data_IF_514149670352
#
_entry.id   IF_514149670352
#
_cell.length_a   1.000
_cell.length_b   1.000
_cell.length_c   1.000
_cell.angle_alpha   90.00
_cell.angle_beta   90.00
_cell.angle_gamma   90.00
#
_symmetry.space_group_name_H-M   'P 1'
#
loop_
_entity.id
_entity.type
_entity.pdbx_description
1 polymer ?
#
# COMPACT_ATOMS: atom_id res chain seq x y z
N UNK A 1 -6.72 4.37 20.66
CA UNK A 1 -6.01 3.85 19.91
C UNK A 1 -4.64 4.42 19.67
N UNK A 2 -3.64 3.67 19.97
CA UNK A 2 -2.33 4.82 20.00
C UNK A 2 -1.17 3.86 18.80
N UNK A 3 -0.61 4.73 17.92
CA UNK A 3 0.94 3.76 17.08
C UNK A 3 1.87 4.02 17.95
N UNK A 4 2.60 3.48 18.52
CA UNK A 4 3.68 3.11 19.42
C UNK A 4 4.80 2.91 18.24
N UNK A 5 5.00 2.32 17.42
CA UNK A 5 6.79 2.56 16.34
C UNK A 5 5.44 2.27 14.59
N UNK A 6 6.39 2.22 13.88
CA UNK A 6 6.24 1.91 12.72
C UNK A 6 7.62 1.80 11.91
N UNK A 7 7.87 0.75 11.50
CA UNK A 7 8.91 0.20 10.52
C UNK A 7 8.91 -0.28 9.50
N UNK A 8 9.51 0.52 8.28
CA UNK A 8 9.74 -0.19 6.80
C UNK A 8 10.53 -1.11 7.06
N UNK A 9 9.91 -2.46 6.28
CA UNK A 9 10.48 -3.81 5.90
C UNK A 9 11.53 -4.10 4.81
N UNK A 10 10.54 -3.25 3.95
CA UNK A 10 10.89 -4.05 2.21
C UNK A 10 11.48 -2.17 2.13
N UNK A 11 11.96 -2.14 1.00
CA UNK A 11 12.06 -1.35 -0.20
C UNK A 11 10.91 -0.72 -0.73
N UNK A 12 10.65 0.55 -1.76
CA UNK A 12 9.84 0.44 -2.75
C UNK A 12 9.41 0.07 -3.80
N UNK A 13 8.44 -0.41 -4.34
CA UNK A 13 8.07 -1.08 -4.92
C UNK A 13 7.37 -0.42 -5.91
N UNK A 14 7.30 -0.17 -7.25
CA UNK A 14 6.81 0.50 -8.68
C UNK A 14 6.35 -0.12 -9.10
N UNK A 15 4.86 -0.38 -9.03
CA UNK A 15 3.88 -1.46 -9.91
C UNK A 15 3.36 -0.59 -11.04
N UNK A 16 3.89 -0.43 -11.90
CA UNK A 16 3.30 0.02 -13.50
C UNK A 16 2.47 -1.19 -14.66
N UNK A 17 1.59 -0.45 -14.53
CA UNK A 17 0.10 -0.85 -15.36
C UNK A 17 0.41 -0.24 -16.88
N UNK A 18 -0.56 -1.29 -17.71
CA UNK A 18 -0.82 -0.69 -19.20
C UNK A 18 -1.40 0.24 -19.17
N UNK A 19 -0.54 1.43 -20.01
CA UNK A 19 -1.20 2.70 -20.29
C UNK A 19 -3.09 2.63 -20.39
N UNK A 20 -2.94 1.57 -21.52
CA UNK A 20 -4.53 1.59 -21.80
C UNK A 20 -5.40 0.91 -20.69
N UNK A 21 -5.04 0.66 -19.09
CA UNK A 21 -6.10 0.49 -18.01
C UNK A 21 -5.77 1.83 -17.09
N UNK A 22 -4.90 2.80 -17.47
CA UNK A 22 -4.92 3.90 -16.82
C UNK A 22 -5.89 5.06 -17.35
N UNK A 23 -6.72 5.29 -16.41
CA UNK A 23 -7.88 6.43 -16.33
C UNK A 23 -9.45 5.96 -16.77
N UNK A 24 -9.78 4.63 -16.64
CA UNK A 24 -10.90 3.98 -16.89
C UNK A 24 -11.72 3.69 -15.55
N UNK A 25 -11.40 4.81 -14.79
CA UNK A 25 -11.75 5.37 -13.69
C UNK A 25 -11.89 4.13 -12.61
N UNK A 26 -10.69 3.14 -12.72
CA UNK A 26 -10.47 1.69 -12.39
C UNK A 26 -9.14 1.87 -10.99
N UNK A 27 -9.10 1.87 -9.77
CA UNK A 27 -8.43 2.60 -8.82
C UNK A 27 -7.11 1.55 -9.03
N UNK A 28 -7.98 0.31 -8.74
CA UNK A 28 -7.11 -1.05 -8.88
C UNK A 28 -6.48 -1.17 -10.40
N UNK A 29 -6.23 -0.47 -11.17
CA UNK A 29 -5.83 -0.52 -12.34
C UNK A 29 -4.94 0.73 -12.89
N UNK A 30 -4.54 1.11 -11.64
CA UNK A 30 -3.74 2.66 -11.59
C UNK A 30 -1.95 2.09 -11.52
N UNK A 31 -1.30 2.82 -11.63
CA UNK A 31 0.47 2.39 -11.67
C UNK A 31 0.09 3.20 -10.58
N UNK A 32 1.21 2.24 -9.46
CA UNK A 32 1.39 2.72 -7.47
C UNK A 32 2.82 2.11 -7.47
N UNK A 33 2.92 3.24 -6.56
CA UNK A 33 4.07 2.83 -5.39
C UNK A 33 3.85 2.48 -4.29
N UNK A 34 4.88 1.11 -3.88
CA UNK A 34 4.56 0.47 -2.73
C UNK A 34 5.22 -0.17 -1.57
N UNK A 35 5.19 0.42 -0.58
CA UNK A 35 6.18 -0.15 0.77
C UNK A 35 5.75 -0.52 1.87
N UNK A 36 6.28 -2.11 2.42
CA UNK A 36 5.42 -2.60 3.49
C UNK A 36 6.04 -2.09 4.79
N UNK A 37 5.86 -2.19 5.64
CA UNK A 37 6.16 -1.85 6.78
C UNK A 37 5.12 -2.57 8.01
N UNK A 38 5.81 -2.91 8.97
CA UNK A 38 5.38 -2.99 10.58
C UNK A 38 5.11 -2.06 11.54
N UNK A 39 4.15 -2.36 12.22
CA UNK A 39 3.95 -1.29 13.47
C UNK A 39 3.46 -1.87 14.37
N UNK A 40 3.43 -1.18 15.47
CA UNK A 40 3.24 -1.41 16.89
C UNK A 40 1.41 -0.77 17.55
N UNK A 41 0.82 -1.07 17.84
CA UNK A 41 -0.38 -0.36 18.58
C UNK A 41 -0.90 -1.16 19.80
N UNK A 42 -2.10 0.06 20.53
CA UNK A 42 -2.31 -0.15 21.75
C UNK A 42 -3.30 -0.64 21.67
N UNK A 43 -4.73 -1.48 21.87
CA UNK A 43 -5.99 -1.44 21.86
C UNK A 43 -5.90 -1.95 23.14
N UNK A 44 -6.91 -0.87 23.81
CA UNK A 44 -7.09 -1.25 25.68
C UNK A 44 -5.90 -1.04 26.17
N UNK A 45 -5.53 -2.41 27.18
CA UNK A 45 -4.42 -2.49 27.96
C UNK A 45 -3.39 -3.26 27.27
N UNK A 46 -3.53 -3.83 25.98
CA UNK A 46 -2.38 -4.43 25.05
C UNK A 46 -1.75 -3.85 24.09
N UNK A 47 -0.79 -4.54 23.81
CA UNK A 47 0.05 -4.02 22.55
C UNK A 47 0.47 -4.91 22.01
N UNK A 48 -0.07 -4.81 20.79
CA UNK A 48 -0.16 -5.46 19.31
C UNK A 48 0.71 -4.92 18.31
N UNK A 49 1.22 -6.00 17.40
CA UNK A 49 2.01 -5.54 16.43
C UNK A 49 0.95 -6.17 14.90
N UNK A 50 1.15 -5.00 14.14
CA UNK A 50 0.51 -5.07 12.86
C UNK A 50 1.89 -5.25 11.68
N UNK A 51 0.90 -6.06 10.70
CA UNK A 51 1.94 -5.58 8.98
C UNK A 51 0.59 -4.94 8.24
N UNK A 52 1.33 -3.61 7.65
CA UNK A 52 0.70 -2.86 6.31
C UNK A 52 1.43 -2.30 5.13
N UNK A 53 1.04 -2.11 3.99
CA UNK A 53 1.48 -1.12 2.93
C UNK A 53 0.88 0.47 2.82
N UNK A 54 1.89 1.01 2.84
CA UNK A 54 1.57 2.33 2.10
C UNK A 54 1.20 2.17 0.45
N UNK A 55 0.37 2.63 -0.15
CA UNK A 55 0.72 2.69 -1.62
C UNK A 55 0.49 4.25 -2.22
N UNK A 56 1.21 4.83 -3.02
CA UNK A 56 1.19 6.23 -3.81
C UNK A 56 0.70 6.22 -4.97
N UNK A 57 -0.95 6.52 -5.49
CA UNK A 57 -1.36 6.48 -6.75
C UNK A 57 -0.90 7.50 -7.76
N UNK A 58 0.46 6.97 -8.88
CA UNK A 58 0.87 8.51 -9.54
C UNK A 58 -0.48 9.44 -10.28
N UNK A 59 -1.65 8.63 -10.97
CA UNK A 59 -2.24 9.50 -11.21
C UNK A 59 -3.03 10.60 -10.68
N UNK A 60 -3.38 9.69 -8.86
CA UNK A 60 -4.37 10.66 -8.32
C UNK A 60 -3.65 11.53 -7.76
N UNK A 61 -2.74 10.98 -7.22
CA UNK A 61 -1.75 11.96 -6.07
C UNK A 61 -2.35 11.57 -4.99
N UNK A 62 -2.83 10.59 -4.74
CA UNK A 62 -3.65 9.60 -3.63
C UNK A 62 -2.23 8.74 -2.69
N UNK A 63 -2.66 8.93 -1.23
CA UNK A 63 -2.09 7.94 -0.10
C UNK A 63 -2.75 6.75 -0.03
N UNK A 64 -2.75 5.80 0.70
CA UNK A 64 -3.81 4.94 1.12
C UNK A 64 -2.80 3.41 1.64
N UNK A 65 -2.93 3.55 2.68
CA UNK A 65 -2.49 2.32 3.64
C UNK A 65 -3.91 0.89 3.83
N UNK A 66 -3.26 0.29 3.27
CA UNK A 66 -3.23 -0.95 3.13
C UNK A 66 -3.33 -2.28 4.14
N UNK A 67 -4.19 -3.08 5.11
CA UNK A 67 -3.90 -4.06 5.86
C UNK A 67 -4.06 -5.40 5.42
N UNK A 68 -3.63 -6.18 4.96
CA UNK A 68 -3.73 -7.62 4.45
C UNK A 68 -4.27 -8.15 5.41
N UNK A 69 -4.35 -8.32 6.65
CA UNK A 69 -4.78 -9.17 8.17
C UNK A 69 -5.82 -8.67 8.51
N UNK A 70 -6.60 -9.69 8.71
CA UNK A 70 -7.84 -9.54 9.53
C UNK A 70 -7.33 -8.81 11.02
N UNK A 71 -7.63 -8.10 11.54
CA UNK A 71 -7.23 -7.30 13.16
C UNK A 71 -8.17 -8.01 14.21
N UNK A 72 -7.70 -9.05 15.06
CA UNK A 72 -8.82 -9.50 16.16
C UNK A 72 -8.92 -8.40 16.79
N UNK A 73 -10.37 -7.52 17.35
CA UNK A 73 -11.15 -6.74 18.19
C UNK A 73 -10.80 -5.54 17.63
N UNK A 74 -10.52 -5.30 16.37
CA UNK A 74 -10.90 -4.18 15.91
C UNK A 74 -11.85 -3.53 14.34
N UNK A 75 -13.23 -3.38 14.82
CA UNK A 75 -14.07 -3.43 13.92
C UNK A 75 -13.49 -1.96 12.42
N UNK A 76 -14.60 -2.16 11.94
CA UNK A 76 -14.75 -1.32 10.75
C UNK A 76 -14.25 0.31 11.16
N UNK A 77 -15.23 0.68 11.70
CA UNK A 77 -14.69 2.34 12.32
C UNK A 77 -13.50 2.56 13.03
N UNK A 78 -12.76 1.58 13.60
CA UNK A 78 -11.54 1.79 14.67
C UNK A 78 -10.53 1.14 13.59
N UNK A 79 -10.96 0.56 12.23
CA UNK A 79 -9.99 0.02 11.43
C UNK A 79 -9.42 1.54 10.51
N UNK A 80 -10.94 2.03 10.15
CA UNK A 80 -11.20 3.62 9.46
C UNK A 80 -9.92 4.35 9.78
N UNK A 81 -9.97 4.68 11.43
CA UNK A 81 -9.10 5.67 12.02
C UNK A 81 -7.54 4.82 12.35
N UNK A 82 -7.48 3.45 12.52
CA UNK A 82 -6.13 3.11 12.67
C UNK A 82 -5.42 3.39 10.93
N UNK A 83 -6.16 2.80 9.77
CA UNK A 83 -5.51 3.28 8.57
C UNK A 83 -5.23 4.76 8.44
N UNK A 84 -5.84 6.24 9.01
CA UNK A 84 -5.65 7.64 9.38
C UNK A 84 -4.57 7.54 9.88
N UNK A 85 -4.49 7.02 10.58
CA UNK A 85 -2.86 7.28 11.76
C UNK A 85 -1.82 7.10 11.72
N UNK A 86 -1.91 5.60 10.63
CA UNK A 86 -0.62 4.83 10.00
C UNK A 86 -0.13 5.61 9.00
N UNK A 87 -1.42 6.58 8.25
CA UNK A 87 -0.51 7.07 6.96
C UNK A 87 0.06 8.34 7.41
N UNK A 88 -0.73 9.18 8.19
CA UNK A 88 -0.18 10.30 8.93
C UNK A 88 1.44 10.43 9.03
N UNK A 89 1.38 8.95 9.97
CA UNK A 89 2.53 9.10 10.59
C UNK A 89 3.53 8.18 8.87
N UNK A 90 3.32 7.55 9.14
CA UNK A 90 4.17 6.73 7.78
C UNK A 90 4.37 7.70 6.36
N UNK A 91 3.60 8.64 6.16
CA UNK A 91 3.81 9.15 4.87
C UNK A 91 5.16 10.12 4.68
N UNK A 92 5.66 10.97 5.35
CA UNK A 92 6.75 11.67 5.17
C UNK A 92 7.81 10.90 4.77
N UNK A 93 8.22 9.60 5.93
CA UNK A 93 9.18 8.39 5.04
C UNK A 93 9.04 7.92 4.23
N UNK A 94 7.99 7.57 3.99
CA UNK A 94 7.83 6.62 2.71
C UNK A 94 8.61 7.72 1.65
N UNK A 95 7.95 9.06 1.59
CA UNK A 95 8.28 9.84 0.62
C UNK A 95 9.82 9.93 0.22
N UNK A 96 10.30 10.00 1.93
CA UNK A 96 12.27 10.23 1.63
C UNK A 96 12.66 8.81 1.05
N UNK A 97 11.84 7.79 1.27
CA UNK A 97 12.22 5.96 1.00
C UNK A 97 12.19 6.24 -0.93
N UNK A 98 11.23 6.56 -1.37
CA UNK A 98 11.19 6.61 -2.45
C UNK A 98 11.84 7.83 -3.71
N UNK A 99 12.39 8.61 -2.63
CA UNK A 99 13.45 9.89 -3.28
C UNK A 99 14.70 9.16 -3.04
N UNK A 100 15.23 8.65 -1.85
CA UNK A 100 16.68 8.05 -1.44
C UNK A 100 16.71 6.67 -2.65
N UNK A 101 15.56 5.85 -3.20
CA UNK A 101 16.34 4.44 -3.41
C UNK A 101 16.46 4.41 -5.09
N UNK A 102 17.89 4.06 -4.95
CA UNK A 102 18.67 4.18 -6.50
C UNK A 102 18.24 3.11 -7.25
N UNK A 103 17.63 1.89 -6.64
CA UNK A 103 17.64 1.12 -7.52
C UNK A 103 15.89 0.84 -7.70
N UNK A 104 15.05 0.99 -8.42
CA UNK A 104 13.50 1.15 -8.77
C UNK A 104 13.29 -0.31 -8.95
N UNK A 105 12.88 -1.03 -7.87
CA UNK A 105 12.39 -2.60 -7.92
C UNK A 105 11.08 -2.33 -8.43
N UNK A 106 10.69 -2.93 -10.20
CA UNK A 106 9.61 -2.55 -10.69
C UNK A 106 8.81 -3.97 -11.08
N UNK A 107 7.46 -3.66 -10.79
CA UNK A 107 6.66 -4.85 -11.22
C UNK A 107 5.90 -4.71 -12.78
N UNK A 108 6.20 -5.13 -13.46
CA UNK A 108 5.38 -4.81 -14.60
C UNK A 108 3.75 -5.84 -14.84
N UNK A 109 2.64 -5.02 -14.96
CA UNK A 109 1.14 -5.46 -15.29
C UNK A 109 1.19 -6.35 -16.15
N UNK A 110 1.38 -7.23 -17.23
CA UNK A 110 0.84 -7.45 -18.52
C UNK A 110 -0.63 -7.27 -18.87
N UNK A 111 -0.64 -7.10 -20.27
CA UNK A 111 -2.27 -6.96 -20.76
C UNK A 111 -3.11 -8.24 -20.49
N UNK A 112 -3.89 -8.06 -19.61
CA UNK A 112 -4.90 -9.53 -19.76
C UNK A 112 -5.36 -9.78 -20.88
N UNK A 113 -4.77 -9.73 -21.91
CA UNK A 113 -5.39 -10.76 -23.29
C UNK A 113 -5.89 -12.07 -23.30
N UNK A 114 -7.15 -12.29 -23.06
CA UNK A 114 -7.59 -13.14 -23.25
C UNK A 114 -6.92 -14.52 -24.27
N UNK A 115 -6.54 -15.28 -24.10
CA UNK A 115 -5.97 -16.44 -25.40
C UNK A 115 -7.07 -16.40 -26.33
N UNK A 116 -6.21 -15.67 -27.73
CA UNK A 116 -7.29 -15.91 -28.60
C UNK A 116 -8.03 -17.50 -28.77
N UNK A 117 -9.61 -17.40 -29.20
CA UNK A 117 -9.83 -18.75 -29.65
C UNK A 117 -9.31 -20.01 -30.12
N UNK A 118 -7.86 -19.31 -30.87
CA UNK A 118 -7.12 -19.78 -32.05
C UNK A 118 -6.27 -20.21 -31.32
N UNK A 119 -5.43 -20.45 -30.09
CA UNK A 119 -4.53 -21.09 -29.66
C UNK A 119 -4.60 -22.45 -29.35
N UNK A 120 -4.35 -22.81 -30.85
CA UNK A 120 -3.88 -24.53 -30.99
C UNK A 120 -2.45 -24.85 -30.42
#
# INVERSE_FOLDING_TARGET
MKISSISFIEPPVYHEFPALYEGLGLPELSSFIQQRFEFAYTLGKAERTGLASIRFYKRQGDFEVHIPDKMPGVGPIKLRELKGLLLEKAKTAFIENIESEPQKRKVYYAEFRRPGKDAD
#
